data_IF_710106076298
#
_entry.id   IF_710106076298
#
_cell.length_a   1.000
_cell.length_b   1.000
_cell.length_c   1.000
_cell.angle_alpha   90.00
_cell.angle_beta   90.00
_cell.angle_gamma   90.00
#
_symmetry.space_group_name_H-M   'P 1'
#
loop_
_entity.id
_entity.type
_entity.pdbx_description
1 polymer ?
#
# COMPACT_ATOMS: atom_id res chain seq x y z
N UNK A 1 -31.44 9.05 7.57
CA UNK A 1 -32.35 8.82 8.83
C UNK A 1 -30.27 8.17 9.32
N UNK A 2 -29.97 8.72 10.69
CA UNK A 2 -29.42 8.75 11.21
C UNK A 2 -28.81 7.22 12.19
N UNK A 3 -27.92 6.50 11.82
CA UNK A 3 -27.23 5.74 11.89
C UNK A 3 -26.69 5.98 13.91
N UNK A 4 -27.74 5.19 14.82
CA UNK A 4 -27.20 5.28 16.10
C UNK A 4 -26.13 4.58 16.33
N UNK A 5 -24.77 5.62 17.28
CA UNK A 5 -23.90 5.00 17.39
C UNK A 5 -24.27 4.02 18.91
N UNK A 6 -23.71 2.86 18.90
CA UNK A 6 -23.86 2.00 19.81
C UNK A 6 -23.02 2.29 21.21
N UNK A 7 -23.49 2.38 22.50
CA UNK A 7 -23.34 2.34 23.46
C UNK A 7 -21.55 1.98 24.28
N UNK A 8 -21.38 2.26 24.61
CA UNK A 8 -19.76 1.12 25.65
C UNK A 8 -20.25 0.45 25.96
N UNK A 9 -21.02 0.14 26.69
CA UNK A 9 -21.45 -0.95 26.87
C UNK A 9 -22.01 -2.15 26.16
N UNK A 10 -22.43 -1.85 24.80
CA UNK A 10 -22.50 -2.62 23.88
C UNK A 10 -21.05 -2.29 23.04
N UNK A 11 -20.62 -1.65 22.82
CA UNK A 11 -19.17 -2.42 22.48
C UNK A 11 -18.32 -3.08 22.98
N UNK A 12 -18.13 -3.07 24.11
CA UNK A 12 -17.86 -4.11 25.33
C UNK A 12 -18.18 -5.67 24.95
N UNK A 13 -19.50 -5.77 24.71
CA UNK A 13 -20.45 -7.12 24.49
C UNK A 13 -20.04 -7.75 23.25
N UNK A 14 -19.75 -6.72 22.35
CA UNK A 14 -19.31 -6.98 20.80
C UNK A 14 -17.79 -7.36 21.01
N UNK A 15 -16.96 -6.75 21.77
CA UNK A 15 -15.61 -7.27 21.99
C UNK A 15 -15.49 -8.38 22.73
N UNK A 16 -16.68 -8.94 23.32
CA UNK A 16 -16.28 -10.13 24.32
C UNK A 16 -16.92 -11.27 23.21
N UNK A 17 -17.91 -10.97 22.27
CA UNK A 17 -18.44 -12.26 21.67
C UNK A 17 -17.57 -12.21 20.75
N UNK A 18 -17.40 -11.67 20.44
CA UNK A 18 -15.53 -11.65 18.92
C UNK A 18 -14.69 -12.39 19.50
N UNK A 19 -14.24 -12.21 20.81
CA UNK A 19 -13.37 -13.59 21.62
C UNK A 19 -13.82 -14.41 21.96
N UNK A 20 -14.84 -14.96 22.02
CA UNK A 20 -15.72 -16.03 22.04
C UNK A 20 -15.62 -17.22 21.17
N UNK A 21 -16.35 -16.16 19.96
CA UNK A 21 -16.04 -16.59 18.39
C UNK A 21 -15.00 -17.42 17.57
N UNK A 22 -13.53 -16.16 18.68
CA UNK A 22 -12.60 -16.85 17.97
C UNK A 22 -12.48 -18.45 18.48
N UNK A 23 -13.48 -18.93 19.03
CA UNK A 23 -12.86 -19.84 20.37
C UNK A 23 -14.21 -21.24 20.58
N UNK A 24 -14.98 -20.97 19.29
CA UNK A 24 -15.88 -22.85 19.13
C UNK A 24 -16.69 -22.55 17.66
N UNK A 25 -16.10 -23.27 16.85
CA UNK A 25 -16.34 -23.59 15.51
C UNK A 25 -18.12 -23.94 15.35
N UNK A 26 -19.20 -23.91 14.18
CA UNK A 26 -19.79 -24.40 13.51
C UNK A 26 -21.09 -23.11 13.84
N UNK A 27 -21.59 -22.61 12.61
CA UNK A 27 -21.76 -23.20 11.13
C UNK A 27 -22.71 -22.32 10.03
N UNK A 28 -22.49 -22.24 8.91
CA UNK A 28 -23.20 -22.05 7.44
C UNK A 28 -22.49 -20.87 6.96
N UNK A 29 -23.48 -20.57 5.43
CA UNK A 29 -22.47 -21.33 4.65
C UNK A 29 -20.73 -20.17 4.21
N UNK A 30 -20.12 -20.13 4.88
CA UNK A 30 -18.47 -19.90 4.18
C UNK A 30 -18.28 -20.52 3.29
N UNK A 31 -17.40 -20.51 2.21
CA UNK A 31 -16.77 -21.62 1.08
C UNK A 31 -16.74 -22.82 1.96
N UNK A 32 -16.60 -23.71 1.83
CA UNK A 32 -16.58 -25.15 2.15
C UNK A 32 -14.98 -25.02 2.34
N UNK A 33 -14.75 -25.19 3.77
CA UNK A 33 -13.97 -25.22 3.74
C UNK A 33 -12.62 -26.30 3.62
N UNK A 34 -13.34 -27.62 3.05
CA UNK A 34 -12.50 -28.65 2.47
C UNK A 34 -11.94 -28.52 1.22
N UNK A 35 -12.82 -27.76 0.55
CA UNK A 35 -12.24 -27.05 -1.22
C UNK A 35 -10.90 -26.08 -0.92
N UNK A 36 -10.00 -26.14 0.70
CA UNK A 36 -8.97 -25.36 0.57
C UNK A 36 -7.63 -25.93 0.95
N UNK A 37 -6.54 -25.70 0.39
CA UNK A 37 -5.15 -26.39 1.23
C UNK A 37 -5.25 -25.71 2.94
N UNK A 38 -3.73 -26.03 2.69
CA UNK A 38 -3.49 -25.46 4.42
C UNK A 38 -3.18 -23.89 4.46
N UNK A 39 -3.77 -22.96 5.27
CA UNK A 39 -3.31 -21.78 5.31
C UNK A 39 -2.01 -21.58 5.70
N UNK A 40 -1.48 -20.30 4.88
CA UNK A 40 -0.07 -19.93 4.23
C UNK A 40 -0.28 -17.95 4.34
N UNK A 41 1.15 -17.55 4.50
CA UNK A 41 1.27 -16.48 4.61
C UNK A 41 1.35 -15.96 3.38
N UNK A 42 1.21 -14.37 3.48
CA UNK A 42 0.92 -13.93 1.87
C UNK A 42 0.90 -12.31 2.19
N UNK A 43 1.82 -11.95 0.64
CA UNK A 43 1.26 -10.25 0.26
C UNK A 43 0.58 -9.81 -0.34
N UNK A 44 -0.66 -9.02 -0.18
CA UNK A 44 -1.56 -8.71 -1.23
C UNK A 44 -0.61 -7.59 -2.03
N UNK A 45 -0.70 -8.05 -3.23
CA UNK A 45 0.06 -6.93 -4.52
C UNK A 45 -0.76 -6.30 -4.83
N UNK A 46 -2.10 -6.56 -5.19
CA UNK A 46 -3.29 -5.89 -6.13
C UNK A 46 -4.30 -6.41 -5.53
N UNK A 47 -5.40 -5.11 -5.36
CA UNK A 47 -6.95 -5.46 -4.83
C UNK A 47 -8.03 -4.91 -6.07
N UNK A 48 -8.56 -6.39 -6.41
CA UNK A 48 -9.79 -6.10 -7.57
C UNK A 48 -10.95 -6.44 -6.89
N UNK A 49 -11.88 -4.68 -6.30
CA UNK A 49 -13.04 -4.83 -5.94
C UNK A 49 -13.07 -5.67 -5.33
N UNK A 50 -13.89 -7.14 -5.59
CA UNK A 50 -14.01 -8.60 -4.48
C UNK A 50 -13.08 -9.31 -4.42
N UNK A 51 -12.00 -9.59 -5.63
CA UNK A 51 -10.78 -10.11 -5.28
C UNK A 51 -9.53 -9.56 -4.92
N UNK A 52 -8.32 -10.24 -4.26
CA UNK A 52 -6.74 -9.56 -4.55
C UNK A 52 -6.18 -10.95 -4.94
N UNK A 53 -4.80 -10.17 -5.42
CA UNK A 53 -4.16 -10.90 -6.25
C UNK A 53 -2.81 -10.63 -4.68
N UNK A 54 -2.14 -12.06 -4.68
CA UNK A 54 -1.85 -12.29 -2.91
C UNK A 54 -0.41 -13.11 -3.45
N UNK A 55 0.78 -12.56 -3.17
CA UNK A 55 1.99 -13.33 -3.58
C UNK A 55 2.40 -14.51 -1.90
N UNK A 56 2.79 -15.26 -2.58
CA UNK A 56 3.27 -16.76 -1.35
C UNK A 56 4.88 -16.01 -1.14
N UNK A 57 4.93 -16.86 0.20
CA UNK A 57 6.12 -16.59 0.49
C UNK A 57 7.34 -17.30 -0.52
N UNK A 58 6.55 -18.18 -1.51
CA UNK A 58 7.91 -18.55 -2.95
C UNK A 58 7.96 -17.84 -4.06
N UNK A 59 7.25 -16.54 -3.95
CA UNK A 59 7.26 -15.63 -5.00
C UNK A 59 5.83 -16.10 -5.80
N UNK A 60 5.02 -17.34 -6.04
CA UNK A 60 3.78 -16.95 -6.84
C UNK A 60 2.36 -16.34 -6.14
N UNK A 61 2.21 -15.70 -7.53
CA UNK A 61 0.94 -15.49 -7.27
C UNK A 61 -0.36 -15.96 -7.71
N UNK A 62 -1.15 -15.99 -6.72
CA UNK A 62 -2.27 -15.98 -6.59
C UNK A 62 -4.10 -15.27 -6.33
N UNK A 63 -4.90 -15.55 -7.25
CA UNK A 63 -5.66 -14.56 -7.47
C UNK A 63 -6.49 -15.42 -6.50
N UNK A 64 -6.97 -14.54 -4.94
CA UNK A 64 -7.83 -15.02 -4.47
C UNK A 64 -9.09 -14.24 -3.57
N UNK A 65 -10.51 -14.84 -3.18
CA UNK A 65 -11.18 -14.21 -3.19
C UNK A 65 -11.16 -13.69 -1.45
N UNK A 66 -12.05 -12.52 -0.89
CA UNK A 66 -11.75 -12.25 0.43
C UNK A 66 -12.93 -12.92 1.19
N UNK A 67 -12.66 -13.30 2.40
CA UNK A 67 -13.76 -13.60 3.29
C UNK A 67 -15.14 -12.22 3.60
N UNK A 68 -15.35 -12.49 3.93
CA UNK A 68 -16.54 -11.08 4.53
C UNK A 68 -16.34 -10.76 5.36
N UNK A 69 -15.36 -11.33 6.26
CA UNK A 69 -15.27 -10.43 7.53
C UNK A 69 -14.09 -9.82 7.55
N UNK A 70 -13.75 -9.75 6.82
CA UNK A 70 -12.53 -8.60 6.08
C UNK A 70 -13.03 -7.29 6.14
N UNK A 71 -12.93 -6.12 6.92
CA UNK A 71 -13.20 -5.18 6.80
C UNK A 71 -12.58 -4.12 5.48
N UNK A 72 -11.80 -4.53 5.33
CA UNK A 72 -10.65 -3.23 4.49
C UNK A 72 -9.34 -4.72 4.44
N UNK A 73 -8.91 -4.38 3.23
CA UNK A 73 -7.51 -4.88 2.38
C UNK A 73 -7.16 -4.01 1.79
N UNK A 74 -6.09 -3.93 1.51
CA UNK A 74 -5.63 -2.63 0.61
C UNK A 74 -3.50 -3.47 -0.22
N UNK A 75 -3.37 -2.72 -1.29
CA UNK A 75 -1.82 -3.45 -1.38
C UNK A 75 -1.30 -3.36 0.02
N UNK A 76 -0.16 -4.46 -0.03
CA UNK A 76 0.55 -4.29 0.92
C UNK A 76 0.71 -4.89 2.48
N UNK A 77 -1.06 -5.52 2.82
CA UNK A 77 -1.06 -5.99 3.15
C UNK A 77 -0.81 -7.39 3.75
N UNK A 78 0.02 -8.26 4.47
CA UNK A 78 0.16 -9.01 5.22
C UNK A 78 -0.93 -10.00 5.37
N UNK A 79 -0.83 -10.96 4.90
CA UNK A 79 -2.17 -11.85 5.41
C UNK A 79 -2.06 -13.22 5.43
N UNK A 80 -3.35 -13.89 6.08
CA UNK A 80 -3.30 -15.50 5.56
C UNK A 80 -3.88 -15.92 4.80
N UNK A 81 -3.73 -16.56 3.79
CA UNK A 81 -4.85 -17.21 2.54
C UNK A 81 -4.58 -18.37 2.48
N UNK A 82 -5.07 -19.11 2.18
CA UNK A 82 -5.32 -20.88 1.58
C UNK A 82 -5.37 -20.69 -0.13
N UNK A 83 -4.61 -21.44 -0.59
CA UNK A 83 -4.91 -22.18 -1.77
C UNK A 83 -6.10 -22.70 -2.12
N UNK A 84 -6.79 -22.85 -3.02
CA UNK A 84 -8.00 -23.21 -3.74
C UNK A 84 -7.41 -24.72 -3.93
N UNK A 85 -7.64 -25.96 -3.65
CA UNK A 85 -7.87 -27.60 -4.42
C UNK A 85 -8.50 -27.43 -5.24
N UNK A 86 -7.71 -28.38 -6.20
CA UNK A 86 -8.07 -28.76 -7.62
C UNK A 86 -9.64 -29.49 -7.04
N UNK A 87 -10.42 -29.25 -7.76
CA UNK A 87 -11.77 -29.63 -7.72
C UNK A 87 -11.43 -30.99 -8.44
N UNK A 88 -12.38 -32.22 -8.35
CA UNK A 88 -12.35 -32.70 -9.71
C UNK A 88 -13.30 -32.00 -10.83
N UNK A 89 -12.57 -32.48 -11.85
CA UNK A 89 -13.46 -31.96 -13.43
C UNK A 89 -13.55 -30.14 -13.27
N UNK A 90 -12.67 -29.45 -14.04
CA UNK A 90 -13.24 -28.43 -14.60
C UNK A 90 -13.65 -27.26 -13.44
N UNK A 91 -13.76 -27.92 -12.32
CA UNK A 91 -13.54 -25.81 -11.45
C UNK A 91 -12.34 -26.01 -10.40
N UNK A 92 -11.84 -24.74 -11.33
CA UNK A 92 -10.39 -24.31 -10.63
C UNK A 92 -11.05 -23.24 -9.54
N UNK A 93 -10.85 -23.88 -8.28
CA UNK A 93 -11.77 -22.83 -6.81
C UNK A 93 -9.92 -22.00 -6.29
N UNK A 94 -10.19 -20.80 -6.86
CA UNK A 94 -9.66 -19.69 -6.77
C UNK A 94 -9.42 -19.73 -5.29
N UNK A 95 -8.17 -19.10 -4.82
CA UNK A 95 -7.88 -19.05 -3.42
C UNK A 95 -8.66 -17.98 -2.76
N UNK A 96 -8.28 -18.18 -1.40
CA UNK A 96 -9.05 -17.30 -0.45
C UNK A 96 -8.49 -16.64 1.04
N UNK A 97 -8.44 -15.12 1.11
CA UNK A 97 -8.08 -14.50 2.13
C UNK A 97 -8.77 -15.15 3.46
N UNK A 98 -8.53 -15.33 4.20
CA UNK A 98 -9.04 -16.07 5.49
C UNK A 98 -8.68 -14.58 6.89
N UNK A 99 -7.72 -14.02 6.54
CA UNK A 99 -7.36 -12.93 8.13
C UNK A 99 -6.35 -12.18 7.23
N UNK A 100 -6.19 -10.65 7.68
CA UNK A 100 -4.90 -9.67 7.83
C UNK A 100 -4.69 -9.37 8.75
N UNK A 101 -3.17 -9.18 8.72
CA UNK A 101 -2.07 -9.28 10.05
C UNK A 101 -2.60 -7.46 10.32
N UNK A 102 -1.92 -7.32 11.30
CA UNK A 102 -2.00 -5.72 11.91
C UNK A 102 -1.07 -5.14 10.75
N UNK A 103 -1.20 -4.25 10.66
CA UNK A 103 -0.58 -2.94 9.99
C UNK A 103 0.69 -2.01 10.61
N UNK A 104 1.54 -1.76 10.04
CA UNK A 104 2.70 -1.16 10.84
C UNK A 104 2.65 0.45 10.27
N UNK A 105 2.51 0.08 9.13
CA UNK A 105 1.37 2.07 8.69
C UNK A 105 0.78 1.59 7.57
N UNK A 106 -0.34 2.73 7.64
CA UNK A 106 -1.25 2.80 6.29
C UNK A 106 -1.29 4.34 6.13
N UNK A 107 -0.86 4.16 4.35
CA UNK A 107 -1.69 5.60 3.63
C UNK A 107 -2.81 5.79 3.97
N UNK A 108 -3.21 6.73 4.06
CA UNK A 108 -4.56 7.08 3.77
C UNK A 108 -5.03 7.85 2.72
N UNK A 109 -5.94 7.90 2.15
CA UNK A 109 -6.80 9.11 1.35
C UNK A 109 -7.98 9.69 1.49
N UNK A 110 -8.28 10.89 1.92
CA UNK A 110 -9.48 11.85 2.23
C UNK A 110 -10.58 11.40 1.06
N UNK A 111 -11.11 11.15 0.92
CA UNK A 111 -12.26 10.77 -0.05
C UNK A 111 -13.78 11.93 0.53
N UNK A 112 -13.89 12.86 -0.32
CA UNK A 112 -15.17 14.39 0.28
C UNK A 112 -16.30 13.59 0.74
N UNK A 113 -16.75 12.08 0.14
CA UNK A 113 -18.10 11.74 0.54
C UNK A 113 -17.95 10.39 1.50
N UNK A 114 -16.75 10.04 1.21
CA UNK A 114 -17.00 8.17 1.69
C UNK A 114 -15.42 8.28 3.30
N UNK A 115 -15.13 9.60 3.58
CA UNK A 115 -14.36 9.72 4.46
C UNK A 115 -13.06 9.55 4.37
N UNK A 116 -12.35 9.22 5.18
CA UNK A 116 -10.64 8.33 5.10
C UNK A 116 -10.79 7.13 4.68
N UNK A 117 -10.26 6.58 3.55
CA UNK A 117 -9.84 5.48 3.04
C UNK A 117 -8.42 4.57 3.11
N UNK A 118 -8.08 3.77 3.68
CA UNK A 118 -6.65 3.54 3.52
C UNK A 118 -6.25 2.92 1.81
N UNK A 119 -5.29 3.08 1.04
CA UNK A 119 -4.39 2.84 -0.30
C UNK A 119 -3.53 2.18 0.17
N UNK A 120 -2.87 1.90 0.89
CA UNK A 120 -2.01 0.76 0.98
C UNK A 120 -1.03 0.86 2.46
N UNK A 121 -0.90 -0.32 2.62
CA UNK A 121 0.12 -0.24 4.16
C UNK A 121 1.10 -1.28 4.23
N UNK A 122 1.70 -1.55 4.96
CA UNK A 122 3.01 -1.48 5.55
C UNK A 122 4.27 -1.27 4.44
N UNK A 123 3.98 0.31 4.21
CA UNK A 123 5.30 0.72 3.65
C UNK A 123 6.01 1.73 4.72
N UNK A 124 7.47 1.40 3.92
CA UNK A 124 8.30 2.02 4.88
C UNK A 124 9.53 3.19 3.95
N UNK A 125 9.03 3.58 3.09
CA UNK A 125 8.97 4.71 2.22
C UNK A 125 8.32 5.09 1.12
N UNK A 126 8.38 6.43 1.08
CA UNK A 126 7.09 6.88 0.47
C UNK A 126 8.67 8.09 -0.80
N UNK A 127 8.43 7.82 -2.44
CA UNK A 127 9.32 7.85 -3.07
C UNK A 127 8.74 9.36 -3.71
N UNK A 128 9.11 10.41 -3.36
CA UNK A 128 8.31 11.76 -4.10
C UNK A 128 8.72 12.13 -5.18
N UNK A 129 8.07 11.86 -6.69
CA UNK A 129 8.27 11.87 -7.81
C UNK A 129 8.01 13.54 -8.24
N UNK A 130 8.87 14.02 -8.40
CA UNK A 130 8.79 15.32 -9.21
C UNK A 130 9.42 15.44 -10.68
N UNK A 131 9.02 16.53 -11.35
CA UNK A 131 9.70 16.77 -12.61
C UNK A 131 9.65 17.84 -13.20
N UNK A 132 10.27 18.62 -14.02
CA UNK A 132 10.29 20.26 -14.55
C UNK A 132 9.02 20.22 -15.13
N UNK A 133 8.58 19.12 -16.17
CA UNK A 133 7.37 18.76 -17.20
C UNK A 133 6.33 17.96 -16.85
N UNK A 134 5.06 18.68 -16.25
CA UNK A 134 4.55 19.53 -17.10
C UNK A 134 4.69 20.85 -15.70
N UNK A 135 5.04 20.86 -14.42
CA UNK A 135 5.55 21.68 -13.62
C UNK A 135 5.83 21.37 -12.35
N UNK A 136 7.84 21.82 -11.91
CA UNK A 136 7.83 21.97 -10.83
C UNK A 136 7.12 22.26 -9.27
N UNK A 137 6.57 21.62 -8.82
CA UNK A 137 5.48 22.38 -7.67
C UNK A 137 6.32 22.12 -6.16
N UNK A 138 6.50 22.97 -6.14
CA UNK A 138 7.81 22.33 -4.17
C UNK A 138 6.32 22.71 -3.24
N UNK A 139 4.95 23.25 -3.31
CA UNK A 139 4.30 23.33 -2.58
C UNK A 139 3.75 21.93 -2.48
N UNK A 140 3.71 20.89 -3.85
CA UNK A 140 3.32 19.46 -3.63
C UNK A 140 3.84 18.89 -2.87
N UNK A 141 5.91 18.66 -3.32
CA UNK A 141 6.32 18.33 -2.45
C UNK A 141 6.49 18.16 -0.73
N UNK A 142 5.93 19.58 -0.04
CA UNK A 142 6.12 20.09 1.07
C UNK A 142 4.66 19.37 1.50
N UNK A 143 3.67 19.03 1.21
CA UNK A 143 2.52 18.88 1.60
C UNK A 143 2.73 16.80 1.36
N UNK A 144 3.35 15.96 0.55
CA UNK A 144 3.79 14.87 0.87
C UNK A 144 4.70 14.94 2.00
N UNK A 145 5.73 15.71 2.24
CA UNK A 145 6.82 15.40 3.34
C UNK A 145 5.90 15.56 4.71
N UNK A 146 4.80 16.61 4.77
CA UNK A 146 4.25 16.82 5.79
C UNK A 146 3.36 15.58 6.48
N UNK A 147 2.71 14.97 4.97
CA UNK A 147 2.18 13.11 4.70
C UNK A 147 3.12 12.45 5.41
N UNK A 148 4.39 12.17 5.16
CA UNK A 148 5.39 11.42 5.55
C UNK A 148 5.39 11.63 6.98
N UNK A 149 5.95 12.50 7.45
CA UNK A 149 6.33 13.47 8.95
C UNK A 149 5.00 12.65 9.94
N UNK A 150 3.58 12.74 9.03
CA UNK A 150 2.30 12.75 9.92
C UNK A 150 2.30 11.17 10.12
N UNK A 151 2.54 10.02 9.11
CA UNK A 151 2.61 9.00 9.32
C UNK A 151 4.05 8.02 9.60
N UNK A 152 5.14 8.85 10.03
CA UNK A 152 6.39 8.38 10.48
C UNK A 152 7.08 7.81 9.38
N UNK A 153 6.93 7.52 8.35
CA UNK A 153 7.25 7.17 7.09
C UNK A 153 8.55 8.10 6.35
N UNK A 154 9.84 7.34 6.14
CA UNK A 154 10.96 7.92 5.54
C UNK A 154 10.42 8.52 4.11
N UNK A 155 10.58 9.84 3.94
CA UNK A 155 10.42 10.30 2.23
C UNK A 155 11.90 10.10 1.78
N UNK A 156 11.47 10.13 0.31
CA UNK A 156 12.99 10.24 -0.50
C UNK A 156 12.52 11.28 -1.82
N UNK A 157 13.14 12.86 -1.92
CA UNK A 157 12.51 13.32 -2.91
C UNK A 157 12.95 12.85 -4.42
N UNK A 158 12.51 12.36 -5.72
CA UNK A 158 13.05 12.11 -6.52
C UNK A 158 12.56 13.26 -7.83
N UNK A 159 13.88 13.65 -8.50
CA UNK A 159 13.63 14.93 -9.80
C UNK A 159 13.72 13.96 -10.87
N UNK A 160 13.00 13.93 -11.72
CA UNK A 160 12.87 13.38 -12.87
C UNK A 160 13.06 14.18 -13.75
N UNK A 161 13.19 13.55 -15.16
CA UNK A 161 13.49 14.53 -16.14
C UNK A 161 14.30 15.36 -16.22
N UNK A 162 15.72 14.89 -15.78
CA UNK A 162 16.50 16.19 -15.73
C UNK A 162 17.61 16.28 -17.23
N UNK A 163 17.49 14.89 -18.03
CA UNK A 163 17.28 15.27 -19.36
C UNK A 163 17.21 16.67 -20.33
N UNK A 164 15.76 17.37 -19.82
CA UNK A 164 14.90 18.06 -20.23
C UNK A 164 16.02 19.73 -20.01
N UNK A 165 16.40 19.61 -18.81
CA UNK A 165 17.69 20.66 -18.57
C UNK A 165 18.52 21.15 -19.28
N UNK A 166 18.72 22.62 -19.70
CA UNK A 166 20.88 23.01 -19.26
C UNK A 166 21.08 23.42 -18.32
N UNK A 167 22.42 23.66 -18.60
CA UNK A 167 23.12 23.76 -17.17
C UNK A 167 22.79 25.35 -16.06
N UNK A 168 22.31 25.93 -16.93
CA UNK A 168 21.59 26.78 -16.21
C UNK A 168 20.66 26.31 -15.54
N UNK A 169 19.19 25.90 -15.86
CA UNK A 169 17.94 24.87 -15.42
C UNK A 169 18.44 24.03 -14.58
N UNK A 170 19.54 23.18 -14.88
CA UNK A 170 20.49 22.55 -13.40
C UNK A 170 20.78 22.67 -12.23
N UNK A 171 21.35 23.63 -12.87
CA UNK A 171 22.09 25.08 -11.39
C UNK A 171 21.06 25.67 -10.78
N UNK A 172 19.61 25.81 -10.95
CA UNK A 172 18.65 26.49 -10.59
C UNK A 172 17.84 25.55 -9.71
N UNK A 173 17.45 24.44 -10.61
CA UNK A 173 16.61 22.91 -9.79
C UNK A 173 17.72 22.43 -8.61
N UNK A 174 18.84 22.96 -9.17
CA UNK A 174 19.89 21.88 -7.48
C UNK A 174 19.23 23.05 -6.71
N UNK A 175 19.40 24.63 -6.42
CA UNK A 175 19.42 25.35 -5.43
C UNK A 175 18.16 25.21 -5.12
N UNK A 176 16.92 24.70 -5.54
CA UNK A 176 15.79 24.66 -4.84
C UNK A 176 15.80 23.56 -4.46
N UNK A 177 16.30 22.56 -4.66
CA UNK A 177 16.61 21.23 -3.99
C UNK A 177 17.64 20.98 -2.94
N UNK A 178 18.66 21.97 -3.31
CA UNK A 178 19.32 21.99 -1.83
C UNK A 178 18.09 22.63 -0.36
N UNK A 179 17.29 23.25 -0.64
CA UNK A 179 16.45 23.26 0.80
C UNK A 179 15.96 22.30 1.06
N UNK A 180 16.07 21.15 0.48
CA UNK A 180 15.74 19.93 1.29
C UNK A 180 16.28 18.86 1.53
N UNK A 181 17.51 19.17 0.82
CA UNK A 181 18.65 18.48 1.93
C UNK A 181 19.71 19.44 2.94
N UNK A 182 19.26 20.35 3.34
CA UNK A 182 19.61 21.02 4.48
C UNK A 182 18.57 20.79 5.21
N UNK A 183 17.51 20.37 5.07
CA UNK A 183 16.53 20.38 5.93
C UNK A 183 16.60 18.86 6.55
N UNK A 184 18.00 17.83 5.90
CA UNK A 184 17.91 16.43 6.01
C UNK A 184 17.75 15.36 4.84
N UNK A 185 16.76 15.79 4.17
CA UNK A 185 16.25 15.11 2.99
C UNK A 185 16.61 14.17 2.11
N UNK A 186 16.67 13.51 1.60
CA UNK A 186 17.55 12.35 0.61
C UNK A 186 16.58 13.15 -0.74
N UNK A 187 18.03 14.05 -1.64
CA UNK A 187 17.52 14.68 -2.98
C UNK A 187 18.08 13.63 -4.02
N UNK A 188 17.34 12.94 -4.84
CA UNK A 188 18.43 12.31 -6.24
C UNK A 188 17.17 12.92 -7.34
N UNK A 189 18.33 12.91 -8.25
CA UNK A 189 18.38 13.80 -9.81
C UNK A 189 18.26 12.77 -10.48
N UNK A 190 17.01 12.08 -11.21
CA UNK A 190 17.19 11.41 -11.90
C UNK A 190 16.59 11.17 -13.01
N UNK A 191 16.75 10.78 -14.31
CA UNK A 191 16.50 10.58 -15.73
C UNK A 191 16.25 8.90 -16.43
N UNK A 192 14.82 8.94 -16.63
CA UNK A 192 14.48 7.42 -17.35
C UNK A 192 14.80 7.16 -18.34
N UNK A 193 14.86 8.06 -18.96
CA UNK A 193 15.02 8.59 -20.38
C UNK A 193 16.39 7.82 -20.77
N UNK A 194 18.17 8.41 -19.91
CA UNK A 194 19.12 8.14 -20.26
C UNK A 194 19.79 7.09 -19.02
N UNK A 195 18.62 6.78 -18.35
CA UNK A 195 18.83 6.36 -16.97
C UNK A 195 20.10 6.71 -16.17
N UNK A 196 20.30 8.23 -16.23
CA UNK A 196 20.74 8.83 -15.20
C UNK A 196 20.24 8.62 -13.51
N UNK A 197 21.48 9.03 -12.45
CA UNK A 197 20.58 8.74 -11.64
C UNK A 197 20.05 7.36 -11.07
N UNK A 198 19.37 6.23 -11.94
CA UNK A 198 18.77 5.37 -11.93
C UNK A 198 19.33 4.51 -10.81
N UNK A 199 20.96 3.78 -10.46
CA UNK A 199 21.55 2.91 -9.60
C UNK A 199 21.61 3.54 -8.58
N UNK A 200 21.67 4.84 -8.00
CA UNK A 200 21.46 5.37 -6.39
C UNK A 200 20.32 5.15 -6.33
N UNK A 201 19.03 5.62 -7.02
CA UNK A 201 18.00 4.83 -6.75
C UNK A 201 17.69 3.62 -6.55
N UNK A 202 17.86 3.17 -7.29
CA UNK A 202 17.40 1.26 -6.85
C UNK A 202 18.32 0.97 -5.74
N UNK A 203 19.53 1.62 -5.06
CA UNK A 203 20.22 1.42 -3.51
C UNK A 203 19.46 1.79 -2.73
N UNK A 204 18.82 2.89 -2.96
CA UNK A 204 17.85 3.62 -1.93
C UNK A 204 16.51 2.69 -1.45
N UNK A 205 16.02 2.03 -2.62
CA UNK A 205 15.13 0.97 -2.85
C UNK A 205 14.86 0.19 -2.18
N UNK A 206 16.29 -0.70 -2.25
CA UNK A 206 16.73 -1.99 -2.01
C UNK A 206 16.30 -2.57 -0.37
N UNK A 207 15.35 -3.16 -0.25
CA UNK A 207 14.61 -3.88 0.77
C UNK A 207 14.01 -3.47 1.36
N UNK A 208 13.24 -2.34 0.89
CA UNK A 208 11.99 -1.70 1.26
C UNK A 208 10.63 -1.60 0.90
N UNK A 209 9.49 -1.30 0.86
CA UNK A 209 8.42 -1.12 0.57
C UNK A 209 7.97 -0.09 0.48
N UNK A 210 8.14 0.73 -0.92
CA UNK A 210 8.04 1.74 -1.38
C UNK A 210 6.72 2.45 -2.28
N UNK A 211 6.32 3.30 -2.02
CA UNK A 211 5.01 4.28 -2.91
C UNK A 211 5.96 5.17 -3.78
N UNK A 212 5.71 5.02 -5.14
CA UNK A 212 5.99 6.46 -5.73
C UNK A 212 5.19 7.34 -5.70
N UNK A 213 4.93 8.27 -5.61
CA UNK A 213 4.01 9.38 -5.14
C UNK A 213 4.07 10.47 -5.81
N UNK A 214 2.99 11.37 -6.35
CA UNK A 214 3.48 12.40 -7.76
C UNK A 214 2.06 12.90 -8.63
N UNK A 215 2.05 14.10 -9.08
CA UNK A 215 1.19 14.75 -9.83
C UNK A 215 1.37 14.14 -11.25
N UNK A 216 0.17 13.92 -11.69
CA UNK A 216 0.57 13.18 -13.41
C UNK A 216 1.14 13.44 -14.26
N UNK A 217 2.33 12.83 -14.54
CA UNK A 217 2.97 12.92 -16.13
C UNK A 217 4.31 13.12 -15.44
N UNK A 218 4.77 13.57 -14.36
CA UNK A 218 6.23 13.23 -13.63
C UNK A 218 6.85 12.49 -13.95
#
# INVERSE_FOLDING_TARGET
MSKNKLSKGQQRRVNANHQRRLKTSKEKPDYDDNLFGEPDEGIVISRFGMHADVESADGDVHRCNIRRTIRSLVTGDRVVWRPGKPAAEGVNVKGIVEAVHERTSVLTRPDFYDGVKPIAANIDQIVIVSAILPELSLNIIDRYLVACETLQIEPIIVLNKIDLLDDEGMAFVNEQMDIYRNIGYRVLMVSSHTQDGLKPLEEALTGRISIFAGQSGV
#
